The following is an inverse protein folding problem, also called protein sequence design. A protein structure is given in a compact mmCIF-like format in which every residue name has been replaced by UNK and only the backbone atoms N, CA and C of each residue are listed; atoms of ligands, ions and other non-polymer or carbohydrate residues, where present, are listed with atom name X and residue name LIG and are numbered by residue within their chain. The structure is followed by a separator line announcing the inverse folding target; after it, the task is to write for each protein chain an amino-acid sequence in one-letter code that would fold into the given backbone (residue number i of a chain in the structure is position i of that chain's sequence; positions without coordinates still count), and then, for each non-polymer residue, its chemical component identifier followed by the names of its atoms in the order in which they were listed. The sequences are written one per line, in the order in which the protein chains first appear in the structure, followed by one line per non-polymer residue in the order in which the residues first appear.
data_IF_853868813673
#
_entry.id   IF_853868813673
#
_cell.length_a   1.000
_cell.length_b   1.000
_cell.length_c   1.000
_cell.angle_alpha   90.00
_cell.angle_beta   90.00
_cell.angle_gamma   90.00
#
_symmetry.space_group_name_H-M   'P 1'
#
loop_
_entity.id
_entity.type
_entity.pdbx_description
1 polymer ?
#
# COMPACT_ATOMS: atom_id res chain seq x y z
N UNK A 1 3.32 27.40 17.49
CA UNK A 1 2.73 25.80 17.70
C UNK A 1 3.27 25.06 16.46
N UNK A 2 2.68 25.08 15.19
CA UNK A 2 3.37 24.18 14.31
C UNK A 2 4.83 24.35 13.78
N UNK A 3 5.42 25.75 14.10
CA UNK A 3 6.56 25.84 14.05
C UNK A 3 7.81 25.15 14.93
N UNK A 4 7.26 25.69 16.02
CA UNK A 4 8.21 25.38 17.09
C UNK A 4 8.04 23.52 17.19
N UNK A 5 6.82 22.87 17.12
CA UNK A 5 6.89 21.34 17.05
C UNK A 5 8.06 20.74 15.77
N UNK A 6 8.05 21.23 14.86
CA UNK A 6 8.81 20.94 13.46
C UNK A 6 10.04 21.37 13.82
N UNK A 7 10.49 22.17 14.63
CA UNK A 7 12.06 22.18 14.71
C UNK A 7 12.55 21.76 15.99
N UNK A 8 11.79 21.21 16.93
CA UNK A 8 12.15 19.79 17.78
C UNK A 8 11.92 18.55 17.68
N UNK A 9 10.88 18.07 16.26
CA UNK A 9 11.19 17.03 15.47
C UNK A 9 12.50 16.61 14.38
N UNK A 10 12.61 17.62 13.94
CA UNK A 10 13.30 18.34 12.68
C UNK A 10 13.14 17.37 11.29
N UNK A 11 11.32 17.67 11.47
CA UNK A 11 10.47 17.32 10.51
C UNK A 11 9.05 17.27 10.43
N UNK A 12 8.16 17.86 9.35
CA UNK A 12 6.54 18.00 9.71
C UNK A 12 6.16 16.64 9.99
N UNK A 13 5.31 16.46 11.08
CA UNK A 13 4.32 15.24 10.91
C UNK A 13 2.92 15.62 10.15
N UNK A 14 2.05 14.69 9.25
CA UNK A 14 1.96 14.79 8.82
C UNK A 14 -0.06 14.58 9.32
N UNK A 15 0.23 13.61 10.18
CA UNK A 15 -1.25 13.22 10.81
C UNK A 15 -1.05 12.50 11.93
N UNK A 16 -0.63 12.49 13.25
CA UNK A 16 -0.38 12.48 14.40
C UNK A 16 -1.80 12.44 15.19
N UNK A 17 -1.93 11.68 16.62
CA UNK A 17 -3.33 11.17 17.16
C UNK A 17 -2.82 12.51 18.00
N UNK A 18 -3.93 13.22 17.72
CA UNK A 18 -4.26 14.22 18.50
C UNK A 18 -4.15 13.68 19.72
N UNK A 19 -4.77 12.69 20.86
CA UNK A 19 -4.94 12.49 21.89
C UNK A 19 -3.33 11.93 23.04
N UNK A 20 -3.00 12.03 21.90
CA UNK A 20 -1.36 11.63 22.79
C UNK A 20 -0.96 13.12 23.30
N UNK A 21 -1.19 14.42 23.10
CA UNK A 21 -1.01 15.31 23.64
C UNK A 21 -1.87 15.52 25.34
N UNK A 22 -2.89 14.81 25.42
CA UNK A 22 -3.71 14.95 26.70
C UNK A 22 -2.80 14.12 27.63
N UNK A 23 -1.97 13.45 27.90
CA UNK A 23 -1.65 12.23 28.35
C UNK A 23 -0.41 12.37 28.94
N UNK A 24 -0.14 12.05 30.39
CA UNK A 24 0.53 13.19 31.52
C UNK A 24 1.78 13.07 31.30
N UNK A 25 2.60 12.56 30.31
CA UNK A 25 3.86 12.64 29.88
C UNK A 25 3.76 12.64 28.06
N UNK A 26 2.70 13.11 27.87
CA UNK A 26 3.10 13.87 26.34
C UNK A 26 4.48 14.24 25.99
N UNK A 27 4.99 15.29 26.97
CA UNK A 27 6.52 15.81 26.85
C UNK A 27 7.74 14.80 26.20
N UNK A 28 7.25 13.24 26.72
CA UNK A 28 8.35 12.71 26.18
C UNK A 28 8.14 11.91 24.94
N UNK A 29 6.91 11.75 24.45
CA UNK A 29 6.31 11.18 23.58
C UNK A 29 7.26 11.74 22.10
N UNK A 30 7.89 12.76 21.80
CA UNK A 30 8.36 13.40 20.86
C UNK A 30 10.05 12.33 20.89
N UNK A 31 10.61 12.46 21.34
CA UNK A 31 11.87 11.85 21.86
C UNK A 31 11.66 10.49 21.37
N UNK A 32 10.74 10.16 22.35
CA UNK A 32 10.31 8.53 22.02
C UNK A 32 10.05 8.08 20.82
N UNK A 33 9.15 8.78 20.07
CA UNK A 33 8.22 8.41 18.57
C UNK A 33 9.68 8.51 17.85
N UNK A 34 10.62 9.59 17.71
CA UNK A 34 11.40 9.46 16.78
C UNK A 34 12.56 9.12 17.23
N UNK A 35 13.28 8.50 18.24
CA UNK A 35 13.84 6.88 18.15
C UNK A 35 13.35 5.65 17.61
N UNK A 36 12.34 5.53 17.63
CA UNK A 36 10.82 4.48 17.40
C UNK A 36 11.55 4.89 15.80
N UNK A 37 10.87 5.41 15.52
CA UNK A 37 11.09 5.68 13.72
C UNK A 37 12.23 5.94 13.28
N UNK A 38 13.03 6.17 13.78
CA UNK A 38 14.63 5.94 13.45
C UNK A 38 15.14 4.44 13.15
N UNK A 39 15.04 3.91 14.48
CA UNK A 39 14.96 2.59 14.29
C UNK A 39 14.26 1.56 13.43
N UNK A 40 13.00 2.00 13.15
CA UNK A 40 11.95 1.48 11.89
C UNK A 40 12.91 1.72 10.56
N UNK A 41 13.20 2.59 10.21
CA UNK A 41 13.79 3.38 9.10
C UNK A 41 15.08 2.78 8.96
N UNK A 42 15.80 2.22 10.18
CA UNK A 42 17.52 2.03 9.63
C UNK A 42 17.27 0.27 9.52
N UNK A 43 16.37 -0.16 9.92
CA UNK A 43 16.96 -1.63 10.79
C UNK A 43 15.64 -2.12 9.09
N UNK A 44 14.66 -1.66 9.18
CA UNK A 44 13.94 -1.88 7.92
C UNK A 44 14.79 -1.75 6.05
N UNK A 45 15.41 -0.70 6.34
CA UNK A 45 15.63 -0.71 5.23
C UNK A 45 17.17 -1.69 5.05
N UNK A 46 17.69 -1.96 6.24
CA UNK A 46 19.44 -2.70 6.26
C UNK A 46 18.46 -4.23 6.15
N UNK A 47 17.36 -4.73 7.11
CA UNK A 47 16.27 -6.25 6.43
C UNK A 47 16.28 -6.39 4.89
N UNK A 48 15.60 -4.93 4.06
CA UNK A 48 15.27 -5.42 2.44
C UNK A 48 16.94 -5.62 1.89
N UNK A 49 17.82 -4.81 2.08
CA UNK A 49 18.96 -4.38 1.65
C UNK A 49 19.93 -5.68 1.46
N UNK A 50 19.42 -6.80 3.12
CA UNK A 50 20.21 -8.11 3.46
C UNK A 50 19.29 -9.08 2.55
N UNK A 51 18.28 -8.57 2.32
CA UNK A 51 17.00 -9.80 1.43
C UNK A 51 16.68 -10.68 2.67
N UNK A 52 16.65 -9.78 3.73
CA UNK A 52 16.46 -10.63 5.18
C UNK A 52 14.96 -10.77 5.34
N UNK A 53 13.86 -11.41 4.07
CA UNK A 53 12.48 -11.01 4.45
C UNK A 53 11.67 -12.06 5.61
N UNK A 54 11.91 -12.47 7.00
CA UNK A 54 12.07 -13.03 8.17
C UNK A 54 13.45 -13.35 8.34
N UNK A 55 13.44 -13.17 9.79
CA UNK A 55 12.27 -12.72 10.53
C UNK A 55 12.81 -10.99 10.49
N UNK A 56 13.82 -10.55 9.66
CA UNK A 56 13.93 -8.90 9.50
C UNK A 56 12.33 -8.26 9.22
N UNK A 57 12.67 -8.34 7.59
CA UNK A 57 11.36 -7.41 7.17
C UNK A 57 9.93 -7.52 7.65
N UNK A 58 9.63 -8.66 8.11
CA UNK A 58 8.30 -8.88 8.72
C UNK A 58 8.13 -8.18 10.34
N UNK A 59 9.78 -8.52 11.02
CA UNK A 59 9.45 -7.47 12.01
C UNK A 59 9.35 -6.46 12.59
N UNK A 60 10.28 -5.53 11.45
CA UNK A 60 10.15 -4.30 11.56
C UNK A 60 8.90 -3.47 10.26
N UNK A 61 8.36 -4.40 10.05
CA UNK A 61 6.58 -3.64 8.90
C UNK A 61 5.44 -3.88 10.24
N UNK A 62 5.77 -4.93 11.41
CA UNK A 62 4.88 -4.97 12.53
C UNK A 62 5.22 -4.34 13.41
N UNK A 63 6.55 -3.52 13.37
CA UNK A 63 6.48 -2.29 14.59
C UNK A 63 6.13 -1.22 13.90
N UNK A 64 6.20 -1.09 12.57
CA UNK A 64 5.66 0.60 11.48
C UNK A 64 3.68 0.44 11.81
N UNK A 65 3.70 -0.55 12.04
CA UNK A 65 2.13 -0.99 12.12
C UNK A 65 1.79 -0.53 13.29
N UNK A 66 2.71 -1.09 14.24
CA UNK A 66 2.17 -0.89 15.83
C UNK A 66 2.69 1.20 16.22
N UNK A 67 3.54 1.50 15.62
CA UNK A 67 4.46 3.10 15.31
C UNK A 67 2.95 3.79 15.06
N UNK A 68 1.92 3.32 13.81
CA UNK A 68 1.55 4.18 13.23
C UNK A 68 0.06 4.17 14.06
N UNK A 69 -0.10 2.68 14.94
CA UNK A 69 -1.39 2.62 16.22
C UNK A 69 -1.38 3.41 17.05
N UNK A 70 0.16 3.82 17.50
CA UNK A 70 0.30 4.53 18.77
C UNK A 70 0.65 5.98 18.58
N UNK A 71 1.04 6.40 17.69
CA UNK A 71 1.85 7.57 17.34
C UNK A 71 1.03 8.33 15.90
N UNK A 72 -0.06 7.70 15.01
CA UNK A 72 -0.39 7.83 13.72
C UNK A 72 0.46 8.58 12.67
N UNK A 73 0.36 9.07 11.86
CA UNK A 73 1.27 9.20 10.84
C UNK A 73 2.88 10.38 11.50
N UNK A 74 3.10 10.21 12.32
CA UNK A 74 4.49 11.35 13.22
C UNK A 74 5.60 11.03 12.27
N UNK A 75 5.53 11.19 10.82
CA UNK A 75 6.36 10.80 10.04
C UNK A 75 6.47 11.83 8.86
N UNK A 76 7.33 12.41 8.16
CA UNK A 76 7.60 13.78 7.28
C UNK A 76 6.69 12.71 6.02
N UNK A 77 6.62 13.66 4.69
CA UNK A 77 5.51 13.34 3.96
C UNK A 77 6.62 13.00 2.96
N UNK A 78 8.11 12.75 3.06
CA UNK A 78 9.21 12.70 2.23
C UNK A 78 8.74 10.80 2.36
N UNK A 79 9.07 10.60 3.92
CA UNK A 79 9.33 9.33 4.38
C UNK A 79 7.92 8.27 4.47
N UNK A 80 6.48 8.83 3.95
CA UNK A 80 5.37 8.26 3.86
C UNK A 80 5.38 7.88 2.61
N UNK A 81 6.06 8.61 1.58
CA UNK A 81 6.31 7.83 0.20
C UNK A 81 7.53 7.32 0.26
N UNK A 82 7.77 7.29 0.59
CA UNK A 82 9.59 6.39 0.75
C UNK A 82 9.13 4.90 1.53
N UNK A 83 8.18 4.59 2.65
CA UNK A 83 6.93 3.44 2.80
C UNK A 83 6.52 3.09 2.10
N UNK A 84 5.88 3.56 1.41
CA UNK A 84 4.58 3.30 0.39
C UNK A 84 5.46 2.28 -0.70
N UNK A 85 6.73 2.86 -0.98
CA UNK A 85 6.91 2.35 -2.67
C UNK A 85 8.01 1.91 -2.02
N UNK A 86 8.81 1.17 -1.29
CA UNK A 86 9.14 -0.06 -0.26
C UNK A 86 8.02 -0.84 -0.45
N UNK A 87 7.12 -0.80 0.82
CA UNK A 87 6.04 -2.02 1.26
C UNK A 87 5.26 -2.34 -0.60
N UNK A 88 5.12 -1.42 -1.54
CA UNK A 88 3.95 -1.93 -2.76
C UNK A 88 5.98 -2.70 -3.37
N UNK A 89 7.08 -2.33 -3.77
CA UNK A 89 7.73 -3.38 -3.76
C UNK A 89 8.18 -4.56 -3.18
N UNK A 90 7.76 -4.60 -2.14
CA UNK A 90 7.65 -5.83 -1.07
C UNK A 90 6.52 -6.81 -1.56
N UNK A 91 5.32 -6.09 -1.53
CA UNK A 91 4.12 -6.77 -1.47
C UNK A 91 3.75 -7.34 -3.15
N UNK A 92 4.91 -6.54 -4.07
CA UNK A 92 4.61 -7.29 -5.76
C UNK A 92 5.92 -8.08 -6.03
N UNK A 93 6.62 -8.59 -4.98
CA UNK A 93 7.40 -9.81 -5.13
C UNK A 93 7.13 -11.11 -5.61
N UNK A 94 7.66 -11.18 -6.97
CA UNK A 94 7.43 -12.61 -7.25
C UNK A 94 7.16 -13.75 -6.71
N UNK A 95 6.19 -14.90 -6.52
CA UNK A 95 5.97 -15.69 -5.95
C UNK A 95 6.50 -15.74 -4.50
N UNK A 96 6.23 -14.74 -4.01
CA UNK A 96 6.08 -14.20 -2.27
C UNK A 96 5.07 -14.98 -1.37
N UNK A 97 5.52 -15.41 -0.40
CA UNK A 97 4.68 -16.41 0.60
C UNK A 97 3.34 -15.69 0.93
N UNK A 98 1.83 -15.97 1.08
CA UNK A 98 0.96 -15.81 0.95
C UNK A 98 0.60 -14.93 2.44
N UNK A 99 1.43 -15.23 3.24
CA UNK A 99 1.19 -14.60 4.59
C UNK A 99 1.94 -13.17 5.33
N UNK A 100 2.82 -13.61 4.38
CA UNK A 100 3.72 -12.32 4.45
C UNK A 100 3.14 -11.29 3.26
N UNK A 101 3.00 -11.50 2.79
CA UNK A 101 2.17 -10.82 1.32
C UNK A 101 0.85 -10.07 1.81
N UNK A 102 0.22 -11.03 2.42
CA UNK A 102 -1.42 -10.61 3.70
C UNK A 102 -0.36 -8.96 4.96
N UNK A 103 0.87 -9.45 5.04
CA UNK A 103 1.05 -8.13 6.20
C UNK A 103 1.71 -7.09 5.25
N UNK A 104 2.24 -7.61 4.43
CA UNK A 104 2.51 -6.23 3.59
C UNK A 104 1.51 -5.33 3.46
N UNK A 105 0.31 -5.87 2.63
CA UNK A 105 -0.71 -5.58 1.68
C UNK A 105 -1.63 -4.47 2.79
N UNK A 106 -1.80 -5.39 4.11
CA UNK A 106 -2.20 -4.53 5.04
C UNK A 106 -2.10 -3.30 5.62
N UNK A 107 -0.42 -3.52 5.73
CA UNK A 107 0.90 -2.03 6.17
C UNK A 107 0.05 -1.06 4.84
N UNK A 108 0.55 -1.64 3.99
CA UNK A 108 0.36 -0.41 2.59
C UNK A 108 -1.26 0.29 2.82
N UNK A 109 -2.30 -0.78 2.98
CA UNK A 109 -3.61 -0.16 2.80
C UNK A 109 -3.25 1.24 4.23
N UNK A 110 -3.00 0.67 5.23
CA UNK A 110 -3.26 1.18 6.17
C UNK A 110 -2.43 2.55 5.96
N UNK A 111 -1.22 2.63 5.28
CA UNK A 111 -0.27 3.94 4.87
C UNK A 111 -1.87 4.80 3.49
N UNK A 112 -2.33 3.95 2.93
CA UNK A 112 -2.46 4.80 1.78
C UNK A 112 -4.08 5.19 2.30
N UNK A 113 -4.69 4.74 3.25
CA UNK A 113 -5.76 4.98 4.04
C UNK A 113 -6.07 6.63 4.20
N UNK A 114 -5.27 7.57 4.25
CA UNK A 114 -5.93 9.19 4.57
C UNK A 114 -5.13 9.58 2.94
N UNK A 115 -6.16 9.39 2.13
CA UNK A 115 -5.91 10.13 0.74
C UNK A 115 -5.61 11.98 0.39
N UNK A 116 -6.38 12.16 1.76
CA UNK A 116 -6.26 13.98 1.85
C UNK A 116 -4.09 13.84 2.29
N UNK A 117 -3.15 13.03 2.09
CA UNK A 117 -1.94 13.23 3.07
C UNK A 117 -1.09 13.26 1.33
N UNK A 118 -1.74 12.73 0.56
CA UNK A 118 -0.76 12.24 -0.74
C UNK A 118 -1.52 12.70 -1.66
N UNK A 119 -0.95 13.46 -2.68
CA UNK A 119 -1.47 13.92 -4.12
C UNK A 119 -1.01 13.35 -5.18
N UNK A 120 -1.39 12.97 -6.35
CA UNK A 120 -0.88 12.08 -7.54
C UNK A 120 0.76 12.30 -7.88
N UNK A 121 1.13 13.92 -7.72
CA UNK A 121 2.03 14.30 -8.16
C UNK A 121 3.32 13.94 -6.98
N UNK A 122 2.43 13.47 -5.91
CA UNK A 122 3.91 12.68 -4.69
C UNK A 122 4.04 11.04 -4.95
N UNK A 123 3.05 10.58 -5.63
CA UNK A 123 3.09 8.58 -5.64
C UNK A 123 2.47 8.87 -7.11
N UNK A 124 3.23 7.84 -7.63
CA UNK A 124 2.85 7.24 -9.06
C UNK A 124 3.20 5.43 -8.62
N UNK A 125 2.23 4.56 -8.54
CA UNK A 125 2.24 2.83 -8.49
C UNK A 125 1.99 2.70 -9.81
N UNK A 126 2.93 1.55 -10.12
CA UNK A 126 2.40 0.64 -11.37
C UNK A 126 1.03 -0.21 -11.06
N UNK A 127 -0.01 -0.90 -12.14
CA UNK A 127 -0.99 -1.21 -11.73
C UNK A 127 -0.55 -2.91 -12.28
N UNK A 128 0.36 -3.06 -12.90
CA UNK A 128 0.70 -4.48 -13.76
C UNK A 128 1.15 -5.15 -12.94
N UNK A 129 2.00 -5.19 -12.02
CA UNK A 129 2.35 -5.98 -10.44
C UNK A 129 1.17 -6.41 -9.86
N UNK A 130 0.00 -5.29 -9.83
CA UNK A 130 -0.86 -5.80 -8.48
C UNK A 130 -2.06 -6.89 -9.77
N UNK A 131 -1.93 -6.16 -10.51
CA UNK A 131 -3.11 -7.05 -11.77
C UNK A 131 -2.46 -8.90 -11.85
N UNK A 132 -0.83 -8.95 -11.84
CA UNK A 132 0.11 -10.34 -12.24
C UNK A 132 -0.55 -10.97 -10.67
N UNK A 133 -0.32 -9.98 -9.52
CA UNK A 133 -0.70 -10.73 -8.05
C UNK A 133 -1.84 -11.23 -7.96
N UNK A 134 -2.64 -10.26 -8.71
CA UNK A 134 -4.94 -10.82 -8.28
C UNK A 134 -4.63 -12.18 -9.14
N UNK A 135 -4.20 -11.73 -10.46
CA UNK A 135 -4.30 -13.13 -11.41
C UNK A 135 -3.60 -14.38 -10.86
N UNK A 136 -2.53 -14.27 -9.99
CA UNK A 136 -2.08 -15.35 -9.67
C UNK A 136 -2.94 -16.54 -8.56
N UNK A 137 -3.29 -15.57 -7.60
CA UNK A 137 -4.19 -15.65 -6.42
C UNK A 137 -5.29 -16.17 -7.08
N UNK A 138 -6.42 -15.23 -7.48
CA UNK A 138 -7.99 -15.60 -7.70
C UNK A 138 -8.10 -16.06 -9.00
N UNK A 139 -7.43 -16.12 -9.60
CA UNK A 139 -7.31 -16.78 -11.09
C UNK A 139 -6.19 -18.54 -11.30
N UNK A 140 -5.79 -19.24 -10.05
CA UNK A 140 -5.15 -19.69 -9.80
C UNK A 140 -5.48 -20.88 -10.74
N UNK A 141 -4.97 -21.73 -11.37
CA UNK A 141 -4.77 -22.61 -12.07
C UNK A 141 -4.20 -24.25 -11.49
N UNK A 142 -3.64 -24.01 -10.16
CA UNK A 142 -3.17 -25.13 -9.48
C UNK A 142 -3.98 -25.13 -8.46
N UNK A 143 -4.98 -23.98 -7.42
CA UNK A 143 -5.68 -23.79 -6.33
C UNK A 143 -7.14 -25.31 -6.28
N UNK A 144 -7.65 -25.24 -7.62
CA UNK A 144 -8.80 -26.46 -7.56
C UNK A 144 -8.30 -27.85 -7.51
N UNK A 145 -6.92 -28.04 -7.77
CA UNK A 145 -6.07 -29.34 -7.38
C UNK A 145 -5.10 -29.38 -5.81
N UNK A 146 -5.76 -29.05 -5.52
CA UNK A 146 -5.00 -28.31 -3.76
C UNK A 146 -3.77 -28.52 -3.77
N UNK A 147 -3.04 -27.80 -4.73
CA UNK A 147 -1.21 -27.87 -4.73
C UNK A 147 -1.27 -26.19 -4.26
N UNK A 148 -2.59 -25.18 -3.97
CA UNK A 148 -1.71 -23.97 -3.26
C UNK A 148 -3.36 -24.11 -2.16
N UNK A 149 -2.43 -23.55 -1.16
CA UNK A 149 -3.86 -23.18 0.10
C UNK A 149 -3.92 -21.83 0.06
N UNK A 150 -4.54 -21.14 0.06
CA UNK A 150 -4.85 -19.50 0.37
C UNK A 150 -5.49 -19.54 1.26
N UNK A 151 -5.43 -18.36 2.35
CA UNK A 151 -6.05 -18.30 2.81
C UNK A 151 -7.26 -17.38 2.62
N UNK A 152 -8.47 -17.67 3.78
CA UNK A 152 -10.33 -17.62 2.97
C UNK A 152 -10.08 -15.73 2.77
N UNK A 153 -9.10 -14.95 3.66
CA UNK A 153 -9.13 -13.53 3.16
C UNK A 153 -8.37 -12.52 2.59
N UNK A 154 -7.83 -13.38 1.86
CA UNK A 154 -6.51 -13.02 0.99
C UNK A 154 -7.18 -12.25 -0.43
N UNK A 155 -8.23 -12.30 -0.84
CA UNK A 155 -9.19 -11.91 -1.83
C UNK A 155 -9.55 -10.39 -1.20
N UNK A 156 -10.02 -10.32 -0.22
CA UNK A 156 -10.51 -8.96 0.34
C UNK A 156 -9.33 -8.06 0.81
N UNK A 157 -8.15 -8.56 1.04
CA UNK A 157 -7.03 -8.23 1.30
C UNK A 157 -6.74 -7.90 0.00
N UNK A 158 -6.53 -7.88 -0.96
CA UNK A 158 -5.73 -7.89 -2.79
C UNK A 158 -6.82 -6.98 -2.95
N UNK A 159 -8.08 -7.20 -2.79
CA UNK A 159 -9.51 -5.81 -3.30
C UNK A 159 -9.15 -4.78 -3.03
N UNK A 160 -9.10 -4.89 -1.47
CA UNK A 160 -8.81 -3.69 -0.49
C UNK A 160 -7.53 -2.94 -1.16
N UNK A 161 -6.44 -3.71 -1.24
CA UNK A 161 -4.80 -2.88 -1.47
C UNK A 161 -5.33 -2.46 -2.88
N UNK A 162 -5.65 -3.24 -3.99
CA UNK A 162 -6.02 -2.44 -5.34
C UNK A 162 -6.68 -1.10 -5.31
N UNK A 163 -7.92 -1.14 -4.60
CA UNK A 163 -8.67 0.13 -4.44
C UNK A 163 -7.87 0.91 -3.85
N UNK A 164 -7.14 0.76 -2.99
CA UNK A 164 -5.96 1.92 -2.07
C UNK A 164 -5.19 2.42 -2.87
N UNK A 165 -4.43 1.55 -3.92
CA UNK A 165 -3.58 1.99 -4.83
C UNK A 165 -4.28 3.02 -6.23
N UNK A 166 -5.45 2.50 -6.47
CA UNK A 166 -5.66 3.31 -7.81
C UNK A 166 -5.72 4.73 -7.55
N UNK A 167 -5.66 5.51 -6.90
CA UNK A 167 -6.14 6.55 -7.07
C UNK A 167 -4.40 7.21 -7.38
N UNK A 168 -3.41 6.63 -7.53
CA UNK A 168 -2.31 6.33 -7.49
C UNK A 168 -1.43 6.12 -8.90
N UNK A 169 -2.41 5.18 -9.73
CA UNK A 169 -2.17 4.61 -10.88
C UNK A 169 -1.76 5.78 -11.94
N UNK A 170 -0.70 5.46 -13.03
CA UNK A 170 -0.56 6.25 -13.88
C UNK A 170 -1.63 7.02 -15.09
N UNK A 171 -1.47 7.88 -15.83
CA UNK A 171 -2.51 8.44 -16.50
C UNK A 171 -2.71 7.75 -17.81
N UNK A 172 -1.59 6.74 -18.05
CA UNK A 172 -1.89 5.79 -19.17
C UNK A 172 -2.27 4.75 -18.93
N UNK A 173 -2.59 4.32 -17.48
CA UNK A 173 -2.52 2.93 -17.42
C UNK A 173 -4.26 2.53 -17.06
N UNK A 174 -5.11 3.45 -17.98
CA UNK A 174 -6.66 3.59 -18.14
C UNK A 174 -6.66 2.65 -19.73
N UNK A 175 -5.99 3.22 -20.47
CA UNK A 175 -5.86 2.75 -21.76
C UNK A 175 -5.09 1.47 -22.02
N UNK A 176 -4.12 1.26 -21.23
CA UNK A 176 -3.30 -0.12 -20.94
C UNK A 176 -4.16 -1.03 -20.45
N UNK A 177 -5.21 -0.69 -19.16
CA UNK A 177 -6.74 -1.86 -18.84
C UNK A 177 -7.13 -2.12 -20.23
N UNK A 178 -7.66 -1.10 -20.86
CA UNK A 178 -8.55 -1.42 -21.82
C UNK A 178 -8.06 -2.05 -22.55
N UNK A 179 -7.11 -1.75 -23.26
CA UNK A 179 -6.54 -2.70 -24.47
C UNK A 179 -6.69 -4.34 -23.85
N UNK A 180 -5.55 -4.51 -22.58
CA UNK A 180 -5.79 -5.57 -21.99
C UNK A 180 -6.77 -6.57 -21.49
N UNK A 181 -8.09 -5.88 -21.46
CA UNK A 181 -9.19 -6.77 -20.68
C UNK A 181 -10.62 -6.74 -22.15
N UNK A 182 -10.05 -5.70 -22.87
CA UNK A 182 -11.53 -5.56 -23.95
C UNK A 182 -11.28 -6.93 -24.85
N UNK A 183 -10.29 -7.48 -25.36
CA UNK A 183 -10.41 -8.80 -25.99
C UNK A 183 -11.41 -9.45 -25.03
N UNK A 184 -11.13 -9.62 -23.37
CA UNK A 184 -12.27 -11.13 -23.30
C UNK A 184 -13.22 -10.84 -22.99
N UNK A 185 -14.01 -9.30 -23.31
CA UNK A 185 -15.67 -9.07 -23.11
C UNK A 185 -16.63 -9.71 -24.09
N UNK A 186 -16.07 -11.31 -24.34
CA UNK A 186 -17.52 -11.77 -24.88
C UNK A 186 -18.08 -12.19 -24.10
N UNK A 187 -19.64 -11.97 -24.21
CA UNK A 187 -21.04 -12.07 -23.53
C UNK A 187 -21.22 -13.77 -23.10
N UNK A 188 -20.96 -14.38 -24.17
CA UNK A 188 -21.33 -15.56 -24.31
C UNK A 188 -20.03 -16.77 -23.36
N UNK A 189 -18.87 -16.41 -22.77
CA UNK A 189 -17.74 -16.56 -22.06
C UNK A 189 -17.91 -16.19 -20.70
N UNK A 190 -17.03 -16.81 -19.97
CA UNK A 190 -17.02 -17.11 -18.40
C UNK A 190 -16.02 -15.76 -18.20
N UNK A 191 -15.12 -15.62 -19.50
CA UNK A 191 -14.14 -14.28 -19.64
C UNK A 191 -14.49 -13.17 -18.95
N UNK A 192 -15.93 -13.08 -19.74
CA UNK A 192 -16.25 -11.77 -19.45
C UNK A 192 -16.36 -11.08 -18.07
N UNK A 193 -16.71 -11.91 -17.07
CA UNK A 193 -16.61 -12.14 -15.67
C UNK A 193 -15.73 -11.69 -14.94
N UNK A 194 -14.29 -12.03 -15.72
CA UNK A 194 -13.21 -11.80 -15.18
C UNK A 194 -12.81 -10.57 -15.46
N UNK A 195 -12.89 -10.04 -16.62
CA UNK A 195 -13.20 -8.50 -17.42
C UNK A 195 -13.67 -7.20 -16.94
N UNK A 196 -15.10 -7.65 -16.47
CA UNK A 196 -15.89 -7.13 -15.66
C UNK A 196 -15.36 -6.95 -13.60
N UNK A 197 -14.71 -8.11 -13.46
CA UNK A 197 -13.83 -7.91 -12.04
C UNK A 197 -13.20 -6.86 -12.37
N UNK A 198 -12.10 -7.41 -13.24
CA UNK A 198 -10.85 -6.35 -13.41
C UNK A 198 -11.17 -4.77 -13.65
N UNK A 199 -12.18 -4.48 -14.14
CA UNK A 199 -12.78 -3.07 -14.58
C UNK A 199 -13.14 -2.29 -13.05
N UNK A 200 -13.79 -3.00 -11.94
CA UNK A 200 -14.61 -2.51 -10.98
C UNK A 200 -13.58 -2.40 -10.32
N UNK A 201 -12.17 -3.12 -10.26
CA UNK A 201 -11.20 -3.01 -9.23
C UNK A 201 -9.97 -1.95 -9.36
N UNK A 202 -9.73 -1.91 -10.96
CA UNK A 202 -8.52 -1.31 -10.90
C UNK A 202 -8.85 0.04 -11.67
N UNK A 203 -9.82 0.18 -12.71
CA UNK A 203 -10.00 1.36 -14.13
C UNK A 203 -10.00 2.42 -12.75
N UNK A 204 -9.45 3.46 -13.25
CA UNK A 204 -9.23 4.45 -12.17
C UNK A 204 -10.54 5.17 -11.97
N UNK A 205 -11.51 6.21 -11.17
CA UNK A 205 -12.39 6.37 -11.47
C UNK A 205 -12.52 8.02 -10.57
N UNK A 206 -11.43 8.36 -10.22
CA UNK A 206 -11.27 9.51 -9.46
C UNK A 206 -9.95 10.49 -9.94
N UNK A 207 -9.96 10.35 -11.50
CA UNK A 207 -8.79 11.51 -11.73
C UNK A 207 -9.80 13.20 -11.84
N UNK A 208 -8.46 13.52 -12.08
CA UNK A 208 -9.10 14.86 -11.87
C UNK A 208 -9.54 15.44 -13.47
N UNK A 209 -10.48 16.86 -13.47
CA UNK A 209 -11.58 17.00 -14.33
C UNK A 209 -10.37 17.12 -15.99
N UNK A 210 -9.50 17.68 -15.36
CA UNK A 210 -8.01 18.11 -16.35
C UNK A 210 -7.57 16.43 -17.20
N UNK A 211 -7.76 15.56 -16.24
CA UNK A 211 -7.44 13.98 -16.77
C UNK A 211 -8.70 12.87 -17.32
N UNK A 212 -9.87 13.79 -17.51
CA UNK A 212 -10.76 13.02 -17.48
C UNK A 212 -11.03 12.53 -18.99
N UNK A 213 -10.47 12.44 -19.78
CA UNK A 213 -10.63 12.38 -21.57
C UNK A 213 -9.27 10.97 -21.24
N UNK A 214 -8.38 10.61 -19.94
CA UNK A 214 -7.65 9.80 -20.20
C UNK A 214 -8.38 8.74 -19.11
N UNK A 215 -9.25 8.86 -18.24
CA UNK A 215 -10.27 8.24 -17.40
C UNK A 215 -11.51 7.48 -18.21
N UNK A 216 -12.73 8.18 -17.50
CA UNK A 216 -13.56 7.73 -18.08
C UNK A 216 -14.70 8.58 -18.71
#
# INVERSE_FOLDING_TARGET
MKKDEAEELGFVPQKDIVYNKLLPYADKLDSESNDILCKIKGNLARAVQLRELWPGVLFWTRKLSTYMRLYGRKFSKEDHVLFIKLLYELVTIPKLEISMMQGFARLLVNLLKKKELLSREDLELPWRPLYELQERILYSKTEHLGLNWFPNSVENVLKTLVKSCRPYFPASSTQEMLDEWRPLLCPFDVTMQRAVGYFELFLPTTLPPELHHQGF
#
